data_IF_847595226928
#
_entry.id   IF_847595226928
#
_cell.length_a   1.000
_cell.length_b   1.000
_cell.length_c   1.000
_cell.angle_alpha   90.00
_cell.angle_beta   90.00
_cell.angle_gamma   90.00
#
_symmetry.space_group_name_H-M   'P 1'
#
loop_
_entity.id
_entity.type
_entity.pdbx_description
1 polymer ?
#
# COMPACT_ATOMS: atom_id res chain seq x y z
N UNK A 1 -13.51 -8.17 7.60
CA UNK A 1 -11.90 -8.55 8.05
C UNK A 1 -12.28 -8.32 9.92
N UNK A 2 -12.03 -9.66 10.86
CA UNK A 2 -12.73 -10.15 11.76
C UNK A 2 -11.78 -9.97 12.97
N UNK A 3 -10.27 -10.50 12.68
CA UNK A 3 -9.28 -10.65 13.46
C UNK A 3 -9.26 -9.29 14.80
N UNK A 4 -9.57 -7.86 14.25
CA UNK A 4 -8.94 -6.93 15.63
C UNK A 4 -10.10 -7.23 16.87
N UNK A 5 -11.27 -7.70 16.17
CA UNK A 5 -12.42 -8.30 17.23
C UNK A 5 -12.49 -8.91 18.26
N UNK A 6 -11.44 -9.96 17.66
CA UNK A 6 -11.76 -11.18 18.48
C UNK A 6 -9.93 -11.30 19.55
N UNK A 7 -9.66 -10.29 19.59
CA UNK A 7 -8.69 -9.49 21.02
C UNK A 7 -9.21 -10.34 22.03
N UNK A 8 -8.53 -10.99 22.75
CA UNK A 8 -9.09 -11.44 24.13
C UNK A 8 -8.87 -10.31 25.22
N UNK A 9 -9.63 -9.17 25.69
CA UNK A 9 -10.26 -8.41 25.89
C UNK A 9 -11.54 -8.69 26.63
N UNK A 10 -11.96 -9.39 26.68
CA UNK A 10 -13.25 -9.55 28.16
C UNK A 10 -14.53 -8.68 27.37
N UNK A 11 -14.78 -8.08 26.12
CA UNK A 11 -15.51 -7.63 25.96
C UNK A 11 -16.33 -7.67 24.86
N UNK A 12 -17.82 -7.53 24.57
CA UNK A 12 -18.78 -8.41 23.57
C UNK A 12 -18.72 -7.41 22.38
N UNK A 13 -18.21 -7.68 20.95
CA UNK A 13 -18.26 -7.28 19.82
C UNK A 13 -19.23 -7.88 18.64
N UNK A 14 -19.96 -7.27 18.05
CA UNK A 14 -21.23 -6.86 17.37
C UNK A 14 -20.08 -7.03 15.90
N UNK A 15 -20.42 -8.29 15.03
CA UNK A 15 -19.96 -8.16 13.79
C UNK A 15 -21.40 -7.97 12.80
N UNK A 16 -20.58 -6.53 11.84
CA UNK A 16 -22.06 -6.67 10.86
C UNK A 16 -21.49 -7.05 9.55
N UNK A 17 -21.86 -8.71 8.85
CA UNK A 17 -21.66 -8.78 7.71
C UNK A 17 -23.20 -8.38 6.89
N UNK A 18 -22.50 -6.98 6.04
CA UNK A 18 -22.82 -6.88 5.10
C UNK A 18 -23.30 -7.54 3.52
N UNK A 19 -22.12 -8.57 3.33
CA UNK A 19 -22.05 -9.25 2.00
C UNK A 19 -22.29 -10.47 2.32
N UNK A 20 -22.93 -11.04 3.72
CA UNK A 20 -23.07 -12.04 4.42
C UNK A 20 -22.18 -13.38 3.56
N UNK A 21 -20.86 -13.08 3.80
CA UNK A 21 -19.28 -13.84 3.69
C UNK A 21 -19.38 -14.78 4.78
N UNK A 22 -20.24 -14.93 5.99
CA UNK A 22 -20.48 -15.76 6.79
C UNK A 22 -21.54 -17.29 6.45
N UNK A 23 -21.79 -17.36 5.30
CA UNK A 23 -22.62 -18.10 4.61
C UNK A 23 -21.73 -19.12 3.28
N UNK A 24 -20.68 -18.46 2.67
CA UNK A 24 -19.52 -18.89 1.68
C UNK A 24 -18.11 -19.47 2.79
N UNK A 25 -18.05 -18.45 3.58
CA UNK A 25 -16.80 -19.31 4.44
C UNK A 25 -16.81 -19.64 6.15
N UNK A 26 -17.96 -19.72 6.41
CA UNK A 26 -17.85 -19.70 8.03
C UNK A 26 -17.65 -18.77 9.04
N UNK A 27 -18.56 -18.98 9.87
CA UNK A 27 -18.15 -18.06 11.74
C UNK A 27 -17.00 -18.25 10.89
N UNK A 28 -16.08 -16.81 12.37
CA UNK A 28 -14.24 -16.74 12.17
C UNK A 28 -13.75 -17.32 13.23
N UNK A 29 -14.74 -18.17 13.94
CA UNK A 29 -13.80 -19.13 15.32
C UNK A 29 -14.11 -20.40 14.91
N UNK A 30 -14.79 -20.89 13.59
CA UNK A 30 -14.58 -22.35 13.01
C UNK A 30 -13.57 -23.08 13.02
N UNK A 31 -13.50 -24.23 13.43
CA UNK A 31 -11.99 -24.90 13.16
C UNK A 31 -11.72 -25.38 11.40
N UNK A 32 -10.34 -24.69 11.33
CA UNK A 32 -10.57 -25.39 9.86
C UNK A 32 -9.28 -26.51 9.53
N UNK A 33 -9.75 -27.61 8.89
CA UNK A 33 -8.72 -28.36 8.43
C UNK A 33 -8.04 -28.02 7.34
N UNK A 34 -6.27 -27.53 7.77
CA UNK A 34 -5.72 -27.18 6.46
C UNK A 34 -4.70 -28.36 6.46
N UNK A 35 -5.10 -28.61 4.76
CA UNK A 35 -4.24 -29.51 3.99
C UNK A 35 -2.59 -28.41 3.30
N UNK A 36 -1.63 -28.86 3.34
CA UNK A 36 -0.35 -28.39 2.87
C UNK A 36 -0.36 -28.91 1.15
N UNK A 37 -1.82 -29.70 0.59
CA UNK A 37 -1.74 -30.18 -0.64
C UNK A 37 -1.62 -29.21 -2.07
N UNK A 38 -2.00 -28.24 -1.58
CA UNK A 38 -2.42 -26.99 -2.59
C UNK A 38 -3.40 -27.19 -3.10
N UNK A 39 -3.81 -25.49 -3.15
CA UNK A 39 -5.07 -25.77 -4.01
C UNK A 39 -4.81 -26.21 -5.13
N UNK A 40 -5.59 -27.00 -5.67
CA UNK A 40 -5.46 -27.17 -7.49
C UNK A 40 -5.76 -26.08 -8.09
N UNK A 41 -4.97 -25.69 -9.44
CA UNK A 41 -5.22 -24.01 -9.56
C UNK A 41 -6.58 -23.81 -10.36
N UNK A 42 -7.73 -24.79 -10.68
CA UNK A 42 -9.09 -24.79 -11.22
C UNK A 42 -9.82 -24.11 -10.75
N UNK A 43 -9.39 -22.96 -9.55
CA UNK A 43 -10.60 -21.67 -9.49
C UNK A 43 -10.42 -20.13 -10.60
N UNK A 44 -8.88 -20.43 -10.88
CA UNK A 44 -8.46 -19.15 -11.67
C UNK A 44 -8.90 -18.86 -12.73
N UNK A 45 -9.96 -19.41 -14.02
CA UNK A 45 -10.58 -19.54 -15.26
C UNK A 45 -12.09 -18.84 -15.05
N UNK A 46 -12.98 -18.97 -14.32
CA UNK A 46 -13.94 -18.79 -14.80
C UNK A 46 -14.25 -17.02 -14.28
N UNK A 47 -14.66 -15.93 -15.03
CA UNK A 47 -15.84 -15.06 -15.29
C UNK A 47 -14.73 -13.93 -14.63
N UNK A 48 -13.41 -13.06 -15.03
CA UNK A 48 -12.72 -12.67 -14.50
C UNK A 48 -14.06 -11.51 -15.71
N UNK A 49 -14.06 -10.67 -15.32
CA UNK A 49 -15.33 -9.43 -15.51
C UNK A 49 -13.79 -8.65 -16.16
N UNK A 50 -14.57 -7.98 -17.24
CA UNK A 50 -12.96 -7.06 -17.90
C UNK A 50 -12.99 -5.91 -16.90
N UNK A 51 -11.57 -5.58 -17.21
CA UNK A 51 -11.17 -4.54 -16.21
C UNK A 51 -12.21 -3.31 -16.55
N UNK A 52 -12.44 -2.59 -15.49
CA UNK A 52 -13.33 -1.08 -15.68
C UNK A 52 -12.02 -0.52 -15.37
N UNK A 53 -12.39 0.74 -16.59
CA UNK A 53 -11.62 2.23 -15.81
C UNK A 53 -12.69 3.08 -15.90
N UNK A 54 -12.19 4.66 -14.96
CA UNK A 54 -12.79 5.59 -15.05
C UNK A 54 -11.74 7.04 -15.86
N UNK A 55 -12.95 7.27 -17.16
CA UNK A 55 -12.57 8.35 -17.91
C UNK A 55 -11.83 9.44 -17.35
N UNK A 56 -10.63 10.09 -17.28
CA UNK A 56 -10.23 11.34 -16.60
C UNK A 56 -11.13 12.23 -17.11
N UNK A 57 -11.32 12.48 -18.52
CA UNK A 57 -11.91 13.57 -18.82
C UNK A 57 -13.65 13.67 -18.35
N UNK A 58 -14.29 12.97 -18.87
CA UNK A 58 -15.71 12.93 -18.72
C UNK A 58 -16.37 11.86 -17.51
N UNK A 59 -15.67 11.39 -16.57
CA UNK A 59 -15.57 10.35 -15.78
C UNK A 59 -16.76 9.09 -15.96
N UNK A 60 -16.88 9.19 -16.99
CA UNK A 60 -17.88 7.51 -17.58
C UNK A 60 -16.87 6.60 -17.15
N UNK A 61 -17.44 5.30 -16.60
CA UNK A 61 -16.73 4.19 -16.50
C UNK A 61 -16.95 3.39 -17.56
N UNK A 62 -16.15 2.83 -18.25
CA UNK A 62 -15.86 2.05 -19.43
C UNK A 62 -14.78 0.85 -19.09
N UNK A 63 -15.12 -0.19 -20.54
CA UNK A 63 -13.98 -0.93 -20.32
C UNK A 63 -12.77 -0.29 -21.31
N UNK A 64 -11.94 -1.71 -20.81
CA UNK A 64 -10.50 -0.86 -21.13
C UNK A 64 -10.52 -0.71 -22.68
N UNK A 65 -10.28 0.52 -22.94
CA UNK A 65 -10.27 1.13 -24.37
C UNK A 65 -9.40 1.53 -25.24
N UNK A 66 -8.98 1.83 -26.11
CA UNK A 66 -7.92 2.53 -26.79
C UNK A 66 -8.47 4.02 -26.60
N UNK A 67 -9.60 4.66 -26.66
CA UNK A 67 -10.46 5.96 -26.98
C UNK A 67 -12.00 5.69 -26.20
N UNK A 68 -12.14 6.68 -25.25
CA UNK A 68 -12.99 7.06 -23.98
C UNK A 68 -14.87 6.93 -25.71
N UNK A 69 -15.55 5.63 -25.11
CA UNK A 69 -16.34 5.52 -26.09
C UNK A 69 -17.68 6.82 -25.89
N UNK A 70 -17.58 7.69 -24.71
CA UNK A 70 -18.08 8.82 -24.64
C UNK A 70 -17.85 10.28 -24.97
N UNK A 71 -16.80 10.15 -24.84
CA UNK A 71 -15.92 11.65 -24.72
C UNK A 71 -14.93 11.39 -25.94
N UNK A 72 -14.27 10.81 -26.37
CA UNK A 72 -13.40 10.03 -27.65
C UNK A 72 -11.94 10.86 -26.85
N UNK A 73 -11.71 11.06 -25.75
CA UNK A 73 -10.47 10.95 -25.17
C UNK A 73 -9.41 9.51 -24.83
N UNK A 74 -8.63 10.04 -26.04
CA UNK A 74 -7.48 9.20 -26.01
C UNK A 74 -6.87 8.85 -25.09
N UNK A 75 -6.35 7.76 -24.93
CA UNK A 75 -5.45 7.01 -23.53
C UNK A 75 -4.13 6.87 -23.92
N UNK A 76 -3.37 7.59 -22.88
CA UNK A 76 -2.04 7.52 -23.48
C UNK A 76 -1.62 6.01 -23.11
N UNK A 77 -0.56 5.31 -24.20
CA UNK A 77 -0.04 4.09 -24.22
C UNK A 77 1.16 4.73 -23.35
N UNK A 78 1.54 3.71 -21.81
CA UNK A 78 2.19 4.05 -21.13
C UNK A 78 3.35 3.11 -21.75
N UNK A 79 4.57 3.43 -22.50
CA UNK A 79 5.72 2.02 -22.75
C UNK A 79 5.95 1.82 -21.08
N UNK A 80 5.88 0.42 -21.11
CA UNK A 80 6.24 0.04 -19.78
C UNK A 80 7.78 -0.81 -20.53
N UNK A 81 8.73 -0.55 -20.91
CA UNK A 81 9.63 -0.66 -21.30
C UNK A 81 10.68 -0.65 -19.66
N UNK A 82 10.97 -2.26 -19.45
CA UNK A 82 11.94 -2.51 -18.58
C UNK A 82 13.24 -2.70 -18.85
N UNK A 83 14.45 -1.65 -17.81
CA UNK A 83 15.61 -1.80 -18.06
C UNK A 83 16.01 -3.11 -17.75
N UNK A 84 16.76 -4.10 -18.28
CA UNK A 84 17.29 -5.10 -17.97
C UNK A 84 19.03 -5.09 -18.07
N UNK A 85 18.98 -5.61 -16.50
CA UNK A 85 20.70 -4.86 -16.13
C UNK A 85 21.44 -6.33 -16.33
N UNK A 86 22.33 -6.76 -16.42
CA UNK A 86 22.98 -8.00 -15.74
C UNK A 86 23.64 -7.84 -14.92
N UNK A 87 23.01 -9.04 -14.41
CA UNK A 87 23.44 -8.75 -12.72
C UNK A 87 24.21 -10.13 -12.29
N UNK A 88 25.37 -9.89 -11.90
CA UNK A 88 26.18 -10.97 -10.92
C UNK A 88 26.08 -11.49 -10.02
N UNK A 89 25.23 -12.57 -9.42
CA UNK A 89 25.19 -13.23 -8.02
C UNK A 89 26.77 -13.03 -7.11
N UNK A 90 26.47 -12.88 -5.86
CA UNK A 90 27.50 -12.88 -4.94
C UNK A 90 26.99 -13.61 -3.87
N UNK A 91 27.59 -14.81 -3.12
CA UNK A 91 27.42 -15.29 -2.18
C UNK A 91 27.69 -14.19 -0.92
N UNK A 92 26.51 -14.01 0.03
CA UNK A 92 26.72 -12.74 0.88
C UNK A 92 26.81 -13.74 2.24
N UNK A 93 27.88 -13.85 2.99
CA UNK A 93 28.04 -14.52 4.09
C UNK A 93 27.19 -14.23 5.46
N UNK A 94 26.86 -14.44 6.69
CA UNK A 94 26.10 -14.08 7.29
C UNK A 94 27.34 -12.57 8.50
N UNK A 95 28.29 -13.21 8.65
CA UNK A 95 29.23 -12.12 8.89
C UNK A 95 28.81 -10.55 8.29
N UNK A 96 28.75 -10.72 7.14
CA UNK A 96 28.30 -9.08 6.09
C UNK A 96 27.17 -8.83 6.69
N UNK A 97 26.48 -8.72 7.18
CA UNK A 97 25.68 -8.05 8.10
C UNK A 97 25.81 -7.71 9.39
N UNK A 98 26.60 -7.79 9.84
CA UNK A 98 27.61 -7.25 11.25
C UNK A 98 28.22 -5.99 11.01
N UNK A 99 28.09 -5.53 9.65
CA UNK A 99 27.61 -4.08 10.00
C UNK A 99 26.55 -3.64 10.36
N UNK A 100 26.65 -3.24 11.91
CA UNK A 100 25.10 -2.04 12.10
C UNK A 100 24.84 -1.74 11.71
N UNK A 101 23.78 -2.13 10.89
CA UNK A 101 22.72 -0.96 10.03
C UNK A 101 22.47 -0.08 11.54
N UNK A 102 23.25 1.18 11.89
CA UNK A 102 23.24 1.90 12.67
C UNK A 102 21.42 2.63 12.20
N UNK A 103 20.86 2.37 13.61
CA UNK A 103 19.59 3.27 13.54
C UNK A 103 19.83 4.34 13.24
N UNK A 104 19.91 4.98 12.00
CA UNK A 104 19.23 6.42 11.39
C UNK A 104 18.37 6.57 13.06
N UNK A 105 19.05 7.26 14.04
CA UNK A 105 18.10 8.40 15.02
C UNK A 105 17.22 9.21 14.32
N UNK A 106 15.98 8.82 14.53
CA UNK A 106 15.06 9.63 13.78
C UNK A 106 15.35 10.97 14.79
N UNK A 107 15.63 12.11 13.79
CA UNK A 107 15.32 13.76 14.37
C UNK A 107 14.28 13.78 15.33
N UNK A 108 14.66 13.82 16.74
CA UNK A 108 13.53 13.87 17.46
C UNK A 108 13.29 15.91 17.77
N UNK A 109 12.73 16.31 17.43
CA UNK A 109 12.52 17.61 18.38
C UNK A 109 11.56 18.64 16.80
N UNK A 110 11.16 19.82 16.94
CA UNK A 110 10.14 20.92 16.31
C UNK A 110 11.47 20.58 15.40
N UNK A 111 10.53 21.10 14.12
CA UNK A 111 11.04 21.67 12.69
C UNK A 111 12.18 23.29 13.37
N UNK A 112 13.18 23.47 12.78
CA UNK A 112 13.58 24.64 13.61
C UNK A 112 12.77 25.91 12.58
N UNK A 113 13.09 27.13 13.39
CA UNK A 113 11.98 28.01 12.51
C UNK A 113 12.83 28.51 11.31
N UNK A 114 12.31 28.94 10.36
CA UNK A 114 12.54 29.36 8.66
C UNK A 114 12.92 28.10 8.04
N UNK A 115 12.70 26.90 8.39
CA UNK A 115 12.21 25.92 7.33
C UNK A 115 10.96 25.57 6.43
N UNK A 116 10.22 25.25 5.69
CA UNK A 116 9.38 25.94 5.12
C UNK A 116 8.92 24.92 4.10
N UNK A 117 9.96 24.23 3.71
CA UNK A 117 10.03 23.17 2.77
C UNK A 117 10.40 21.38 3.53
N UNK A 118 10.26 20.54 2.67
CA UNK A 118 10.44 18.94 3.43
C UNK A 118 11.79 19.06 2.35
N UNK A 119 12.24 19.46 1.92
CA UNK A 119 13.72 19.32 1.15
C UNK A 119 14.50 19.97 1.99
N UNK A 120 14.07 21.17 2.55
CA UNK A 120 15.54 22.12 3.28
C UNK A 120 15.56 21.32 4.84
N UNK A 121 14.32 20.73 5.08
CA UNK A 121 14.79 19.70 6.44
C UNK A 121 15.22 18.56 6.64
N UNK A 122 15.08 17.85 4.57
CA UNK A 122 15.49 16.24 5.24
C UNK A 122 17.11 17.10 5.04
N UNK A 123 17.76 18.05 4.05
CA UNK A 123 18.90 18.49 4.17
C UNK A 123 19.57 18.71 5.55
N UNK A 124 18.88 19.38 6.25
CA UNK A 124 18.92 19.64 8.06
C UNK A 124 19.56 18.57 8.29
N UNK A 125 18.62 17.75 8.26
CA UNK A 125 18.23 16.29 9.54
C UNK A 125 19.15 14.98 8.78
N UNK A 126 19.94 15.27 7.58
CA UNK A 126 20.66 14.36 6.81
C UNK A 126 20.10 13.18 6.47
N UNK A 127 18.82 13.15 6.18
CA UNK A 127 17.67 12.43 6.33
C UNK A 127 17.32 12.18 4.58
N UNK A 128 16.86 11.17 3.69
CA UNK A 128 16.22 11.69 2.33
C UNK A 128 14.92 12.40 2.82
N UNK A 129 14.51 13.13 1.50
CA UNK A 129 13.06 13.81 1.59
C UNK A 129 12.23 12.85 1.59
N UNK A 130 12.25 11.88 1.14
CA UNK A 130 10.88 10.34 0.76
C UNK A 130 10.85 10.06 2.53
N UNK A 131 11.57 9.95 3.19
CA UNK A 131 11.65 9.71 4.82
C UNK A 131 11.39 10.87 5.95
N UNK A 132 11.19 11.74 5.52
CA UNK A 132 10.59 12.79 6.10
C UNK A 132 8.63 12.62 6.08
N UNK A 133 8.35 11.70 5.08
CA UNK A 133 7.10 12.07 5.26
C UNK A 133 6.43 10.84 6.10
N UNK A 134 7.35 10.22 7.07
CA UNK A 134 6.73 9.50 7.79
C UNK A 134 6.14 9.91 8.83
N UNK A 135 7.59 11.28 9.52
CA UNK A 135 6.78 11.86 10.87
C UNK A 135 6.00 13.03 10.33
N UNK A 136 5.34 13.17 9.43
CA UNK A 136 4.55 14.25 9.30
C UNK A 136 2.82 13.56 9.73
N UNK A 137 2.83 12.11 9.97
CA UNK A 137 2.08 11.23 10.19
C UNK A 137 1.31 11.34 11.58
N UNK A 138 2.37 11.68 12.84
CA UNK A 138 2.12 11.79 14.29
C UNK A 138 2.73 13.19 14.41
N UNK A 139 1.75 14.06 13.88
CA UNK A 139 1.60 15.34 14.33
C UNK A 139 2.38 16.61 14.74
N UNK A 140 2.59 17.10 13.65
CA UNK A 140 3.07 18.88 13.56
C UNK A 140 2.39 19.20 15.24
N UNK A 141 3.53 19.80 15.89
CA UNK A 141 2.86 21.22 16.91
C UNK A 141 1.97 21.89 15.92
N UNK A 142 1.02 22.20 15.79
CA UNK A 142 -0.19 23.39 15.58
C UNK A 142 0.56 24.19 14.38
N UNK A 143 0.11 24.29 13.22
CA UNK A 143 0.46 24.92 12.68
C UNK A 143 -0.89 24.54 11.26
N UNK A 144 -2.35 25.09 10.75
CA UNK A 144 -3.05 24.63 10.02
C UNK A 144 -2.06 24.82 8.42
N UNK A 145 -1.83 23.53 7.80
CA UNK A 145 -1.42 23.75 6.88
C UNK A 145 -2.69 23.99 5.53
N UNK A 146 -2.87 25.68 5.09
CA UNK A 146 -3.56 25.51 3.98
C UNK A 146 -3.27 24.61 2.88
N UNK A 147 -3.67 23.83 2.56
CA UNK A 147 -3.62 23.27 0.95
C UNK A 147 -4.13 23.94 0.19
N UNK A 148 -4.01 24.69 -0.63
CA UNK A 148 -4.53 25.33 -1.93
C UNK A 148 -5.19 24.35 -2.98
#
# INVERSE_FOLDING_TARGET
MVGRSMRPDGNIVHILDHVALVYEHGLPDIEHEWKLDGASPARAGKDKDAPLRRCPSCGCINVMSKTCPNCAYEYPVVDRSVMIADGTLILIKETAFAGRREPVSRPTGPVPEGMMTIEQYAEHAGISAHSVRNPLRQGMPGGRIHVP
#
